data_IF_828952322373
#
_entry.id   IF_828952322373
#
_cell.length_a   1.000
_cell.length_b   1.000
_cell.length_c   1.000
_cell.angle_alpha   90.00
_cell.angle_beta   90.00
_cell.angle_gamma   90.00
#
_symmetry.space_group_name_H-M   'P 1'
#
loop_
_entity.id
_entity.type
_entity.pdbx_description
1 polymer ?
#
# COMPACT_ATOMS: atom_id res chain seq x y z
N UNK A 1 12.20 8.11 20.64
CA UNK A 1 11.11 8.08 21.00
C UNK A 1 10.10 8.13 19.84
N UNK A 2 9.38 8.00 18.70
CA UNK A 2 8.69 8.43 17.63
C UNK A 2 8.83 8.91 16.61
N UNK A 3 9.26 8.17 15.76
CA UNK A 3 9.55 9.03 14.39
C UNK A 3 8.94 8.44 13.11
N UNK A 4 7.71 7.69 13.48
CA UNK A 4 6.87 7.04 12.33
C UNK A 4 5.30 6.97 12.75
N UNK A 5 4.23 8.08 12.35
CA UNK A 5 3.34 8.00 12.47
C UNK A 5 2.52 7.51 11.19
N UNK A 6 1.63 6.46 11.91
CA UNK A 6 0.47 6.27 10.79
C UNK A 6 -0.85 7.28 10.55
N UNK A 7 -0.82 8.41 11.00
CA UNK A 7 -1.86 9.14 11.30
C UNK A 7 -1.94 10.16 10.11
N UNK A 8 -0.96 10.19 8.80
CA UNK A 8 -1.55 11.01 7.59
C UNK A 8 -2.04 10.06 6.43
N UNK A 9 -1.72 8.55 6.79
CA UNK A 9 -1.94 7.26 6.15
C UNK A 9 -3.22 7.33 6.70
N UNK A 10 -3.76 7.27 7.65
CA UNK A 10 -5.21 6.83 8.25
C UNK A 10 -5.98 7.96 7.82
N UNK A 11 -5.69 9.10 8.13
CA UNK A 11 -6.34 10.41 6.88
C UNK A 11 -6.76 10.12 5.90
N UNK A 12 -5.98 9.75 5.28
CA UNK A 12 -5.96 9.74 3.82
C UNK A 12 -6.96 8.95 3.68
N UNK A 13 -7.03 7.39 4.42
CA UNK A 13 -8.21 6.33 4.33
C UNK A 13 -9.10 6.79 4.63
N UNK A 14 -9.65 7.56 5.65
CA UNK A 14 -11.00 8.14 6.08
C UNK A 14 -11.39 8.88 5.05
N UNK A 15 -10.31 9.89 4.46
CA UNK A 15 -11.09 10.63 3.24
C UNK A 15 -11.58 9.98 2.12
N UNK A 16 -10.81 8.34 1.72
CA UNK A 16 -10.81 8.12 0.71
C UNK A 16 -12.48 7.17 0.60
N UNK A 17 -12.67 6.68 2.09
CA UNK A 17 -14.02 5.70 2.40
C UNK A 17 -15.39 6.75 2.27
N UNK A 18 -14.69 8.15 3.21
CA UNK A 18 -15.77 8.98 2.64
C UNK A 18 -16.16 9.45 1.92
N UNK A 19 -15.39 9.74 0.42
CA UNK A 19 -15.33 10.12 -0.84
C UNK A 19 -16.62 8.40 -1.38
N UNK A 20 -15.65 7.41 -1.55
CA UNK A 20 -16.29 6.46 -1.71
C UNK A 20 -17.61 6.35 -1.59
N UNK A 21 -18.14 6.15 -0.06
CA UNK A 21 -19.70 6.14 0.43
C UNK A 21 -20.63 7.48 -0.10
N UNK A 22 -19.94 8.64 -0.66
CA UNK A 22 -21.04 9.63 -0.78
C UNK A 22 -21.18 9.31 -2.67
N UNK A 23 -20.46 9.05 -3.22
CA UNK A 23 -20.52 8.33 -4.71
C UNK A 23 -21.52 7.61 -4.59
N UNK A 24 -21.33 6.11 -3.78
CA UNK A 24 -22.42 5.31 -3.85
C UNK A 24 -23.69 5.97 -3.15
N UNK A 25 -23.96 6.88 -2.76
CA UNK A 25 -25.20 7.80 -2.50
C UNK A 25 -25.55 8.32 -3.88
N UNK A 26 -25.13 9.00 -4.19
CA UNK A 26 -25.11 10.07 -5.66
C UNK A 26 -25.32 8.98 -6.53
N UNK A 27 -25.00 8.17 -6.56
CA UNK A 27 -25.54 7.18 -7.79
C UNK A 27 -26.46 6.19 -7.29
N UNK A 28 -26.92 5.86 -6.43
CA UNK A 28 -27.88 5.31 -5.83
C UNK A 28 -29.29 5.46 -6.78
N UNK A 29 -29.72 6.36 -7.64
CA UNK A 29 -30.85 6.20 -8.05
C UNK A 29 -30.84 5.49 -9.42
N UNK A 30 -29.56 5.28 -10.31
CA UNK A 30 -28.91 5.10 -11.33
C UNK A 30 -28.30 3.83 -11.30
N UNK A 31 -27.88 2.93 -10.37
CA UNK A 31 -27.24 2.03 -9.90
C UNK A 31 -27.37 1.38 -8.41
N UNK A 32 -28.56 1.31 -7.86
CA UNK A 32 -29.06 0.88 -6.85
C UNK A 32 -28.25 -0.27 -5.96
N UNK A 33 -27.67 -1.18 -7.17
CA UNK A 33 -26.66 -2.80 -6.86
C UNK A 33 -25.43 -2.15 -6.19
N UNK A 34 -25.11 -1.02 -6.50
CA UNK A 34 -23.45 -1.02 -6.19
C UNK A 34 -23.21 -1.26 -4.90
N UNK A 35 -21.57 -1.47 -4.78
CA UNK A 35 -21.30 -1.84 -3.33
C UNK A 35 -19.91 -1.56 -3.08
N UNK A 36 -19.42 -0.82 -2.14
CA UNK A 36 -18.28 -0.29 -1.67
C UNK A 36 -17.24 -1.89 -1.24
N UNK A 37 -16.26 -2.23 -1.52
CA UNK A 37 -15.18 -3.04 -0.54
C UNK A 37 -14.42 -2.32 -0.47
N UNK A 38 -13.98 -2.88 1.12
CA UNK A 38 -12.57 -2.50 1.48
C UNK A 38 -11.90 -3.23 1.84
N UNK A 39 -10.04 -3.31 1.32
CA UNK A 39 -8.99 -4.53 1.59
C UNK A 39 -8.49 -3.76 2.92
N UNK A 40 -8.48 -4.91 3.99
CA UNK A 40 -7.52 -5.02 4.80
C UNK A 40 -6.07 -4.94 4.67
N UNK A 41 -5.86 -5.97 3.64
CA UNK A 41 -4.68 -6.35 4.10
C UNK A 41 -3.94 -6.01 3.00
N UNK A 42 -2.86 -4.97 3.18
CA UNK A 42 -1.86 -4.60 2.39
C UNK A 42 -0.55 -3.89 2.32
N UNK A 43 0.11 -5.12 3.18
CA UNK A 43 1.35 -6.04 3.68
C UNK A 43 1.49 -7.54 3.58
N UNK A 44 2.37 -7.81 2.97
CA UNK A 44 2.22 -9.65 3.02
C UNK A 44 3.27 -9.45 4.44
N UNK A 45 3.17 -9.65 5.40
CA UNK A 45 4.03 -10.24 6.78
C UNK A 45 4.67 -11.52 6.65
N UNK A 46 5.95 -12.12 6.95
CA UNK A 46 5.97 -13.46 7.11
C UNK A 46 6.35 -13.59 8.84
N UNK A 47 6.47 -14.79 9.09
CA UNK A 47 6.49 -15.42 10.26
C UNK A 47 7.94 -16.42 10.41
N UNK A 48 8.56 -16.85 11.34
CA UNK A 48 9.14 -17.81 11.21
C UNK A 48 9.01 -19.07 11.85
N UNK A 49 9.39 -20.08 12.02
CA UNK A 49 8.66 -20.94 12.35
C UNK A 49 8.22 -21.38 14.01
N UNK A 50 8.52 -20.48 14.85
CA UNK A 50 8.35 -19.69 16.17
C UNK A 50 7.27 -18.95 15.74
N UNK A 51 6.88 -18.10 14.86
CA UNK A 51 5.74 -16.89 14.99
C UNK A 51 6.55 -15.68 14.82
N UNK A 52 7.37 -15.62 15.32
CA UNK A 52 8.20 -14.51 14.94
C UNK A 52 7.90 -13.23 13.81
N UNK A 53 7.43 -11.97 13.56
CA UNK A 53 7.45 -11.41 12.29
C UNK A 53 8.82 -11.36 11.46
N UNK A 54 9.12 -11.15 10.75
CA UNK A 54 10.13 -11.56 9.75
C UNK A 54 10.51 -10.12 9.35
N UNK A 55 11.27 -9.29 9.42
CA UNK A 55 11.41 -7.91 8.74
C UNK A 55 12.21 -7.97 7.28
N UNK A 56 11.30 -7.92 6.37
CA UNK A 56 11.78 -8.27 4.42
C UNK A 56 12.07 -7.10 4.15
N UNK A 57 13.09 -6.35 3.72
CA UNK A 57 13.18 -5.48 2.80
C UNK A 57 12.41 -5.50 1.34
N UNK A 58 11.44 -5.40 1.22
CA UNK A 58 10.45 -5.08 -0.04
C UNK A 58 10.84 -3.81 -1.02
N UNK A 59 11.53 -4.26 -2.09
CA UNK A 59 12.13 -3.16 -3.04
C UNK A 59 11.08 -3.37 -4.20
N UNK A 60 10.50 -1.79 -4.12
CA UNK A 60 9.79 -1.47 -5.38
C UNK A 60 10.49 -1.15 -6.72
N UNK A 61 10.53 -2.29 -7.71
CA UNK A 61 10.72 -1.83 -8.81
C UNK A 61 10.58 -1.08 -9.80
N UNK A 62 11.41 -0.19 -9.86
CA UNK A 62 11.30 1.19 -10.87
C UNK A 62 11.74 1.41 -11.99
N UNK A 63 11.02 0.84 -12.84
CA UNK A 63 11.39 0.86 -14.27
C UNK A 63 11.00 1.91 -14.94
N UNK A 64 12.44 2.42 -15.61
CA UNK A 64 12.30 3.47 -16.19
C UNK A 64 12.69 3.38 -17.79
N UNK A 65 13.16 2.72 -18.34
CA UNK A 65 13.53 1.70 -18.59
C UNK A 65 13.92 0.03 -18.86
N UNK A 66 13.87 -0.94 -19.70
CA UNK A 66 14.60 -1.86 -19.61
C UNK A 66 16.29 -1.84 -19.35
N UNK A 67 16.47 -1.89 -18.17
CA UNK A 67 17.87 -2.53 -18.14
C UNK A 67 18.14 -3.70 -16.65
N UNK A 68 19.27 -4.42 -17.20
CA UNK A 68 19.23 -5.58 -16.35
C UNK A 68 19.80 -5.05 -15.15
N UNK A 69 19.00 -5.77 -14.43
CA UNK A 69 19.60 -5.88 -12.45
C UNK A 69 20.61 -6.60 -12.23
N UNK A 70 21.79 -5.91 -12.70
CA UNK A 70 23.13 -6.41 -12.38
C UNK A 70 23.49 -6.11 -10.87
N UNK A 71 24.76 -6.66 -9.96
CA UNK A 71 25.16 -6.94 -8.89
C UNK A 71 25.54 -5.57 -8.31
N UNK A 72 25.76 -4.51 -9.39
CA UNK A 72 26.08 -3.33 -9.20
C UNK A 72 24.90 -1.98 -9.55
N UNK A 73 23.73 -2.52 -9.83
CA UNK A 73 22.83 -1.61 -9.72
C UNK A 73 22.45 -1.14 -8.89
N UNK A 74 22.12 0.85 -9.09
CA UNK A 74 22.34 1.75 -8.12
C UNK A 74 20.37 1.03 -7.89
N UNK A 75 19.64 0.38 -8.72
CA UNK A 75 18.17 0.28 -8.50
C UNK A 75 18.35 -0.93 -7.30
N UNK A 76 18.96 -1.69 -6.81
CA UNK A 76 19.80 -2.70 -5.80
C UNK A 76 19.99 -1.72 -4.60
N UNK A 77 21.20 -1.00 -4.99
CA UNK A 77 21.96 -0.91 -3.55
C UNK A 77 20.84 0.46 -3.04
N UNK A 78 20.64 1.55 -3.82
CA UNK A 78 20.45 2.87 -3.37
C UNK A 78 18.33 2.89 -3.40
N UNK A 79 18.14 1.36 -3.12
CA UNK A 79 16.14 1.30 -3.23
C UNK A 79 15.77 2.61 -2.08
N UNK A 80 15.19 3.62 -2.58
CA UNK A 80 15.00 4.85 -1.73
C UNK A 80 13.54 4.05 -0.96
N UNK A 81 13.39 3.26 0.05
CA UNK A 81 12.55 3.21 1.03
C UNK A 81 11.56 4.62 1.50
N UNK A 82 10.35 4.89 0.82
CA UNK A 82 9.64 5.87 1.05
C UNK A 82 8.51 5.46 1.64
#
# INVERSE_FOLDING_TARGET
MGQHSAAASASGYLYQTSWALLELLRQAPHRPDQALTLEMHDDIAWEDASGNPTELLQAKLHRKANAGLGDRDTDVWMSRVK
#
